data_IF_845774248650
#
_entry.id   IF_845774248650
#
_cell.length_a   1.000
_cell.length_b   1.000
_cell.length_c   1.000
_cell.angle_alpha   90.00
_cell.angle_beta   90.00
_cell.angle_gamma   90.00
#
_symmetry.space_group_name_H-M   'P 1'
#
loop_
_entity.id
_entity.type
_entity.pdbx_description
1 polymer ?
#
# COMPACT_ATOMS: atom_id res chain seq x y z
N UNK A 1 15.67 -14.37 3.79
CA UNK A 1 14.23 -15.01 4.38
C UNK A 1 13.51 -12.97 4.49
N UNK A 2 13.43 -12.67 5.60
CA UNK A 2 12.31 -11.76 6.09
C UNK A 2 12.08 -10.64 4.69
N UNK A 3 13.30 -10.78 4.01
CA UNK A 3 12.50 -9.88 2.69
C UNK A 3 12.39 -10.62 1.31
N UNK A 4 12.39 -11.91 1.14
CA UNK A 4 11.98 -12.71 0.21
C UNK A 4 10.27 -13.13 0.49
N UNK A 5 10.07 -12.71 2.18
CA UNK A 5 8.51 -13.44 2.62
C UNK A 5 7.88 -12.13 2.41
N UNK A 6 8.52 -11.51 2.39
CA UNK A 6 7.74 -9.65 2.22
C UNK A 6 7.80 -9.22 1.01
N UNK A 7 8.22 -9.82 -0.49
CA UNK A 7 8.72 -9.26 -1.72
C UNK A 7 7.18 -10.60 -2.68
N UNK A 8 7.66 -11.50 -2.14
CA UNK A 8 6.59 -12.84 -2.43
C UNK A 8 5.56 -13.28 -1.68
N UNK A 9 4.64 -12.03 -0.47
CA UNK A 9 3.55 -12.43 0.10
C UNK A 9 2.46 -12.42 -0.77
N UNK A 10 1.33 -12.44 -1.08
CA UNK A 10 0.24 -12.80 -1.74
C UNK A 10 -0.29 -11.65 -1.14
N UNK A 11 -0.34 -11.28 -0.23
CA UNK A 11 -1.21 -9.85 0.18
C UNK A 11 -0.41 -8.47 0.34
N UNK A 12 1.07 -8.43 -0.40
CA UNK A 12 1.81 -7.86 -1.12
C UNK A 12 1.66 -7.12 -2.53
N UNK A 13 0.98 -8.66 -3.01
CA UNK A 13 1.23 -8.58 -4.79
C UNK A 13 -0.16 -8.60 -4.53
N UNK A 14 0.03 -7.05 -5.91
CA UNK A 14 -1.42 -6.54 -6.58
C UNK A 14 -0.76 -6.52 -7.94
N UNK A 15 -1.79 -7.50 -8.44
CA UNK A 15 -1.79 -7.74 -10.20
C UNK A 15 -2.43 -6.61 -10.61
N UNK A 16 -1.26 -5.80 -11.67
CA UNK A 16 -2.05 -4.76 -12.54
C UNK A 16 -1.68 -4.62 -13.42
N UNK A 17 -2.51 -3.79 -14.28
CA UNK A 17 -2.02 -3.71 -15.55
C UNK A 17 -0.74 -3.09 -15.94
N UNK A 18 0.01 -3.40 -17.18
CA UNK A 18 1.04 -2.65 -17.17
C UNK A 18 1.91 -1.70 -17.34
N UNK A 19 0.54 -0.97 -17.99
CA UNK A 19 0.43 0.54 -18.24
C UNK A 19 0.38 1.34 -16.70
N UNK A 20 -0.15 0.25 -15.25
CA UNK A 20 -0.13 0.99 -13.84
C UNK A 20 0.87 0.51 -13.35
N UNK A 21 1.91 0.07 -13.40
CA UNK A 21 3.11 -0.80 -13.01
C UNK A 21 3.76 0.39 -12.77
N UNK A 22 3.36 1.71 -12.48
CA UNK A 22 4.50 3.11 -12.29
C UNK A 22 4.66 3.31 -10.98
N UNK A 23 3.62 2.44 -10.22
CA UNK A 23 4.21 3.08 -8.41
C UNK A 23 5.28 2.70 -7.62
N UNK A 24 6.29 1.83 -8.58
CA UNK A 24 7.99 1.62 -7.92
C UNK A 24 7.62 2.04 -6.46
N UNK A 25 8.50 2.67 -6.16
CA UNK A 25 8.63 2.24 -4.43
C UNK A 25 7.92 3.48 -3.66
N UNK A 26 6.75 4.65 -4.43
CA UNK A 26 5.69 5.03 -4.10
C UNK A 26 4.88 4.98 -2.57
N UNK A 27 4.67 5.58 -2.06
CA UNK A 27 3.44 5.17 -1.04
C UNK A 27 2.13 5.86 -1.69
N UNK A 28 1.28 5.06 -1.08
CA UNK A 28 -0.04 5.66 -1.01
C UNK A 28 -0.67 7.14 -1.27
N UNK A 29 0.40 7.68 -0.71
CA UNK A 29 0.40 9.50 -0.52
C UNK A 29 0.74 9.93 -1.73
N UNK A 30 1.69 9.10 -2.81
CA UNK A 30 2.47 9.71 -3.77
C UNK A 30 1.71 8.77 -5.38
N UNK A 31 0.71 7.75 -4.76
CA UNK A 31 0.56 7.33 -6.06
C UNK A 31 -0.54 6.28 -5.70
N UNK A 32 -1.40 6.14 -6.51
CA UNK A 32 -3.07 5.26 -5.72
C UNK A 32 -3.67 4.48 -7.65
N UNK A 33 -3.85 3.69 -7.15
CA UNK A 33 -4.74 3.05 -8.83
C UNK A 33 -5.66 3.49 -8.88
N UNK A 34 -6.26 3.80 -10.61
CA UNK A 34 -7.36 4.49 -10.47
C UNK A 34 -8.81 3.63 -10.23
N UNK A 35 -9.23 2.64 -9.91
CA UNK A 35 -9.82 2.57 -9.30
C UNK A 35 -9.63 1.39 -7.94
N UNK A 36 -10.83 1.53 -7.17
CA UNK A 36 -10.58 0.46 -5.86
C UNK A 36 -9.40 0.95 -4.70
N UNK A 37 -9.15 2.23 -4.66
CA UNK A 37 -8.10 2.98 -4.06
C UNK A 37 -8.36 2.68 -2.19
N UNK A 38 -9.18 2.34 -1.97
CA UNK A 38 -9.64 2.10 -0.53
C UNK A 38 -9.52 1.03 0.14
N UNK A 39 -9.79 -0.17 -0.93
CA UNK A 39 -9.00 -1.58 -0.94
C UNK A 39 -7.47 -1.26 -0.97
N UNK A 40 -7.35 -1.09 -1.97
CA UNK A 40 -5.51 -0.46 -1.83
C UNK A 40 -4.81 -0.30 -0.94
N UNK A 41 -5.17 1.17 -0.26
CA UNK A 41 -4.25 1.68 0.96
C UNK A 41 -4.76 0.88 2.35
N UNK A 42 -6.00 0.28 2.41
CA UNK A 42 -6.40 -0.69 3.26
C UNK A 42 -5.41 -1.78 3.38
N UNK A 43 -5.23 -2.24 2.26
CA UNK A 43 -3.98 -3.77 2.47
C UNK A 43 -2.96 -3.17 2.69
N UNK A 44 -2.03 -1.93 1.69
CA UNK A 44 -0.80 -1.33 1.88
C UNK A 44 -0.81 -1.49 3.79
N UNK A 45 -1.55 -0.61 4.74
CA UNK A 45 -1.30 -0.72 6.13
C UNK A 45 -1.76 -1.54 6.26
N UNK A 46 -2.13 -3.20 6.21
CA UNK A 46 -2.42 -3.95 6.19
C UNK A 46 -0.73 -4.85 6.16
N UNK A 47 0.45 -5.08 4.90
CA UNK A 47 1.50 -4.90 4.84
C UNK A 47 1.93 -4.18 5.93
N UNK A 48 2.07 -3.06 6.42
CA UNK A 48 2.88 -2.15 7.03
C UNK A 48 2.66 -2.97 8.13
N UNK A 49 1.84 -3.33 9.05
CA UNK A 49 1.45 -3.46 10.19
C UNK A 49 2.15 -5.26 10.37
N UNK A 50 1.68 -6.06 9.15
CA UNK A 50 2.15 -7.49 8.89
C UNK A 50 3.64 -7.69 9.37
N UNK A 51 4.52 -6.63 8.77
CA UNK A 51 5.97 -6.51 8.59
C UNK A 51 6.76 -5.50 9.52
N UNK A 52 5.96 -5.14 10.43
CA UNK A 52 6.33 -4.18 11.15
C UNK A 52 6.86 -2.86 10.51
N UNK A 53 6.65 -2.75 9.30
CA UNK A 53 7.43 -1.67 8.67
C UNK A 53 7.04 -0.08 9.69
N UNK A 54 7.89 0.95 9.46
CA UNK A 54 7.77 2.32 10.05
C UNK A 54 7.97 3.13 8.94
N UNK A 55 6.63 3.39 8.33
CA UNK A 55 5.80 4.68 7.54
C UNK A 55 6.52 5.92 8.10
N UNK A 56 6.19 7.01 7.61
CA UNK A 56 6.83 8.21 8.12
C UNK A 56 5.52 8.82 8.44
N UNK A 57 5.67 10.07 9.24
CA UNK A 57 4.46 10.62 10.07
C UNK A 57 3.53 11.06 9.16
N UNK A 58 3.84 11.27 7.97
CA UNK A 58 2.77 11.55 7.19
C UNK A 58 2.01 10.65 6.15
N UNK A 59 3.01 9.76 5.69
CA UNK A 59 2.20 8.78 4.95
C UNK A 59 1.59 7.86 6.31
N UNK A 60 1.72 8.23 7.68
CA UNK A 60 0.24 7.06 8.38
C UNK A 60 -0.96 8.21 8.58
N UNK A 61 -0.53 9.61 8.97
CA UNK A 61 -1.90 10.34 9.13
C UNK A 61 -2.59 11.05 7.81
N UNK A 62 -1.76 10.32 6.16
CA UNK A 62 -2.67 10.86 4.98
C UNK A 62 -3.11 9.23 4.99
N UNK A 63 -2.62 8.07 5.31
CA UNK A 63 -3.59 6.76 5.38
C UNK A 63 -4.85 6.89 5.81
N UNK A 64 -4.23 7.25 7.20
CA UNK A 64 -5.15 7.52 7.95
C UNK A 64 -6.61 8.27 7.58
N UNK A 65 -6.36 9.04 7.53
CA UNK A 65 -7.21 10.17 6.97
C UNK A 65 -8.20 10.07 5.54
N UNK A 66 -7.36 9.08 4.81
CA UNK A 66 -7.74 8.68 3.09
C UNK A 66 -8.98 7.44 3.68
N UNK A 67 -8.51 6.73 4.91
CA UNK A 67 -9.23 5.39 5.04
C UNK A 67 -10.48 5.90 5.64
N UNK A 68 -11.06 7.38 6.64
CA UNK A 68 -11.76 8.00 6.92
C UNK A 68 -13.00 8.12 5.74
N UNK A 69 -12.29 8.36 4.74
CA UNK A 69 -13.30 8.54 3.78
C UNK A 69 -13.92 7.56 3.03
N UNK A 70 -13.68 6.64 3.09
CA UNK A 70 -13.75 5.16 2.20
C UNK A 70 -14.97 4.22 2.97
N UNK A 71 -15.55 5.08 3.59
CA UNK A 71 -16.68 4.80 4.59
C UNK A 71 -18.28 5.35 3.91
#
# INVERSE_FOLDING_TARGET
ERREQFANDPVNLLPVEDSLNSKQHRGPDEWLPPSGQCGYVARFVRVVKKYELSPTSDERAWTTRFLEGCG
#
